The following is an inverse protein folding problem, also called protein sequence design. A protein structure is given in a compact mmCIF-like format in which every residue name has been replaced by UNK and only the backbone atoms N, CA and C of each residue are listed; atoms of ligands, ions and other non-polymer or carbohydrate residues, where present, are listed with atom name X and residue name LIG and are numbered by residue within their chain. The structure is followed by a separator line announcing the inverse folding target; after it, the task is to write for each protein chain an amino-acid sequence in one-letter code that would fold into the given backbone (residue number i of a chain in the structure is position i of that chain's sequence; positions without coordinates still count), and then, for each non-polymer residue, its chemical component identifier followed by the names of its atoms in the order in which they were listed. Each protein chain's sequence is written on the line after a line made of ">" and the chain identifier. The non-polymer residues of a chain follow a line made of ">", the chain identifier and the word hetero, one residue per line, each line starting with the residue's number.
data_IF_630920696713
#
_entry.id   IF_630920696713
#
_cell.length_a   1.000
_cell.length_b   1.000
_cell.length_c   1.000
_cell.angle_alpha   90.00
_cell.angle_beta   90.00
_cell.angle_gamma   90.00
#
_symmetry.space_group_name_H-M   'P 1'
#
loop_
_entity.id
_entity.type
_entity.pdbx_description
1 polymer ?
#
# COMPACT_ATOMS: atom_id res chain seq x y z
N UNK A 1 11.30 9.99 1.25
CA UNK A 1 11.14 8.34 0.86
C UNK A 1 10.20 8.13 2.27
N UNK A 2 10.57 7.72 2.91
CA UNK A 2 10.29 7.97 4.36
C UNK A 2 8.97 9.16 4.42
N UNK A 3 7.83 8.57 5.00
CA UNK A 3 6.55 9.45 5.35
C UNK A 3 5.25 8.36 5.07
N UNK A 4 4.28 9.16 5.41
CA UNK A 4 3.11 8.80 5.24
C UNK A 4 2.33 9.59 3.96
N UNK A 5 1.61 8.26 3.45
CA UNK A 5 1.62 8.27 1.84
C UNK A 5 -0.19 7.99 1.91
N UNK A 6 -1.14 8.50 0.81
CA UNK A 6 -2.80 7.94 0.98
C UNK A 6 -2.91 8.13 -0.76
N UNK A 7 -4.20 7.33 -1.04
CA UNK A 7 -4.39 7.72 -2.32
C UNK A 7 -6.06 6.84 -2.33
N UNK A 8 -6.01 6.33 -3.49
CA UNK A 8 -7.25 5.65 -4.12
C UNK A 8 -6.64 4.42 -5.21
N UNK A 9 -7.53 3.84 -5.36
CA UNK A 9 -7.35 2.96 -6.64
C UNK A 9 -8.64 1.71 -6.34
N UNK A 10 -8.39 1.03 -7.13
CA UNK A 10 -9.10 -0.21 -7.78
C UNK A 10 -8.32 -1.50 -7.37
N UNK A 11 -9.21 -2.50 -6.85
CA UNK A 11 -8.98 -3.83 -6.78
C UNK A 11 -9.51 -4.73 -6.88
N UNK A 12 -9.82 -5.73 -7.45
CA UNK A 12 -10.21 -6.93 -8.06
C UNK A 12 -9.63 -8.43 -7.15
N UNK A 13 -10.82 -9.02 -6.42
CA UNK A 13 -10.54 -9.94 -5.79
C UNK A 13 -12.11 -11.59 -6.22
N UNK A 14 -11.92 -12.46 -5.91
CA UNK A 14 -12.62 -13.84 -5.83
C UNK A 14 -14.13 -12.94 -5.25
N UNK A 15 -14.33 -11.49 -5.16
CA UNK A 15 -15.48 -11.56 -4.72
C UNK A 15 -16.01 -9.93 -5.91
N UNK A 16 -15.06 -9.71 -6.38
CA UNK A 16 -15.32 -8.74 -7.10
C UNK A 16 -14.70 -7.81 -7.62
N UNK A 17 -15.24 -6.70 -7.81
CA UNK A 17 -14.45 -5.14 -7.73
C UNK A 17 -14.86 -4.52 -6.83
N UNK A 18 -13.55 -3.35 -6.17
CA UNK A 18 -13.54 -2.50 -5.33
C UNK A 18 -13.24 -1.28 -5.89
N UNK A 19 -13.70 -0.25 -5.12
CA UNK A 19 -12.83 1.21 -4.75
C UNK A 19 -12.55 1.28 -3.92
N UNK A 20 -10.95 1.33 -3.62
CA UNK A 20 -10.31 1.48 -1.86
C UNK A 20 -9.95 2.64 -1.90
N UNK A 21 -9.69 3.60 -0.50
CA UNK A 21 -8.87 3.90 -0.35
C UNK A 21 -7.62 3.28 0.37
N UNK A 22 -6.63 3.67 -0.04
CA UNK A 22 -5.14 2.85 0.52
C UNK A 22 -4.18 3.98 1.17
N UNK A 23 -3.47 3.21 2.17
CA UNK A 23 -2.35 4.15 2.77
C UNK A 23 -0.77 3.11 2.52
N UNK A 24 -0.16 4.01 2.92
CA UNK A 24 0.97 3.48 3.03
C UNK A 24 2.24 4.32 3.96
N UNK A 25 2.57 3.61 4.95
CA UNK A 25 3.50 4.33 6.25
C UNK A 25 4.79 4.03 6.01
N UNK A 26 5.72 4.31 5.20
CA UNK A 26 7.37 3.55 5.20
C UNK A 26 8.60 4.55 5.87
N UNK A 27 9.27 3.36 6.29
CA UNK A 27 10.81 4.13 7.10
C UNK A 27 11.99 3.67 5.98
N UNK A 28 12.95 4.48 5.80
CA UNK A 28 14.08 3.58 5.11
C UNK A 28 15.16 3.92 5.40
N UNK A 29 16.08 2.86 5.54
CA UNK A 29 17.48 3.20 6.44
C UNK A 29 18.23 3.99 5.12
N UNK A 30 19.13 4.12 5.48
CA UNK A 30 20.71 4.38 4.78
C UNK A 30 21.07 3.42 3.58
N UNK A 31 20.68 1.93 3.61
CA UNK A 31 20.78 0.71 2.85
C UNK A 31 19.99 0.37 2.03
N UNK A 32 18.39 1.45 2.32
CA UNK A 32 17.50 1.19 1.04
C UNK A 32 16.24 0.11 1.77
N UNK A 33 16.80 -0.53 3.03
CA UNK A 33 16.02 -1.24 3.44
C UNK A 33 14.75 -0.32 3.87
N UNK A 34 13.17 -1.53 4.20
CA UNK A 34 12.19 -0.67 4.31
C UNK A 34 11.38 -1.51 5.60
N UNK A 35 11.17 -0.77 6.88
CA UNK A 35 10.09 -1.03 7.05
C UNK A 35 8.65 -0.17 7.44
N UNK A 36 7.62 -1.06 7.56
CA UNK A 36 6.02 0.06 7.46
C UNK A 36 4.91 -0.77 7.40
N UNK A 37 3.99 -0.18 7.11
CA UNK A 37 2.43 -0.58 7.37
C UNK A 37 1.89 0.02 5.41
N UNK A 38 0.95 -1.23 4.83
CA UNK A 38 0.23 -0.83 4.28
C UNK A 38 -1.36 -1.00 4.81
N UNK A 39 -2.18 -0.40 4.46
CA UNK A 39 -3.62 -0.85 4.06
C UNK A 39 -4.32 -0.13 3.57
N UNK A 40 -5.92 -0.60 3.72
CA UNK A 40 -6.70 0.03 2.64
C UNK A 40 -8.47 -0.22 3.43
N UNK A 41 -9.18 0.91 3.09
CA UNK A 41 -10.75 1.09 3.31
C UNK A 41 -11.27 0.97 1.95
N UNK A 42 -12.96 0.78 2.40
CA UNK A 42 -13.66 0.42 1.35
C UNK A 42 -14.42 1.35 0.87
N UNK A 43 -14.05 1.87 0.02
CA UNK A 43 -15.08 3.26 -0.35
C UNK A 43 -16.75 2.71 -1.46
N UNK A 44 -16.53 1.93 -1.88
CA UNK A 44 -17.72 1.01 -2.93
C UNK A 44 -17.24 -0.45 -3.74
N UNK A 45 -18.26 -1.17 -3.59
CA UNK A 45 -18.09 -2.48 -4.58
C UNK A 45 -17.65 -3.37 -2.94
N UNK A 46 -16.76 -4.90 -3.77
CA UNK A 46 -17.22 -6.10 -2.93
C UNK A 46 -16.35 -6.36 -1.50
N UNK A 47 -15.68 -5.32 -1.49
CA UNK A 47 -14.82 -5.29 -0.19
C UNK A 47 -13.86 -6.43 -0.65
N UNK A 48 -12.89 -7.05 0.70
CA UNK A 48 -12.22 -8.15 0.88
C UNK A 48 -12.40 -9.18 1.95
N UNK A 49 -11.54 -9.96 2.16
CA UNK A 49 -12.08 -10.69 3.37
C UNK A 49 -11.19 -11.01 4.27
N UNK A 50 -11.37 -11.54 5.80
CA UNK A 50 -10.38 -11.56 6.76
C UNK A 50 -11.21 -13.17 6.88
N UNK A 51 -9.76 -14.58 6.39
CA UNK A 51 -10.46 -15.55 6.14
C UNK A 51 -11.97 -15.82 5.45
N UNK A 52 -12.66 -16.29 6.07
CA UNK A 52 -13.98 -16.40 4.96
C UNK A 52 -14.89 -15.60 5.58
N UNK A 53 -14.57 -14.32 6.62
CA UNK A 53 -15.04 -13.19 6.97
C UNK A 53 -15.67 -12.06 6.20
N UNK A 54 -16.38 -11.39 5.50
CA UNK A 54 -16.32 -10.22 4.54
C UNK A 54 -15.43 -9.17 5.19
N UNK A 55 -14.74 -8.52 5.00
CA UNK A 55 -14.23 -6.96 5.37
C UNK A 55 -14.30 -5.78 4.50
N UNK A 56 -14.17 -4.59 5.18
CA UNK A 56 -14.38 -3.33 4.57
C UNK A 56 -13.31 -2.76 4.61
N UNK A 57 -11.92 -3.50 5.39
CA UNK A 57 -10.64 -2.29 5.76
C UNK A 57 -10.15 -3.66 6.52
N UNK A 58 -8.65 -3.26 6.26
CA UNK A 58 -7.64 -4.12 6.41
C UNK A 58 -5.94 -3.65 6.35
N UNK A 59 -5.32 -3.65 7.63
CA UNK A 59 -4.09 -3.50 7.65
C UNK A 59 -2.48 -4.25 8.07
N UNK A 60 -1.89 -4.47 7.17
CA UNK A 60 -0.66 -5.23 7.20
C UNK A 60 0.76 -4.17 7.42
N UNK A 61 1.79 -5.16 7.99
CA UNK A 61 2.83 -5.02 8.33
C UNK A 61 3.68 -5.42 7.19
N UNK A 62 4.63 -4.55 6.47
CA UNK A 62 5.51 -4.72 5.49
C UNK A 62 7.24 -4.65 5.29
N UNK A 63 7.68 -5.58 4.78
CA UNK A 63 9.23 -5.16 4.65
C UNK A 63 9.26 -5.19 3.19
N UNK A 64 10.50 -4.34 2.70
CA UNK A 64 11.03 -4.51 1.51
C UNK A 64 12.22 -3.54 1.41
N UNK A 65 12.62 -3.40 -0.44
CA UNK A 65 13.44 -2.23 -0.45
C UNK A 65 13.19 -1.37 -1.36
N UNK A 66 13.44 -0.34 -1.43
CA UNK A 66 14.11 0.84 -1.81
C UNK A 66 15.30 1.10 -2.80
N UNK A 67 14.89 0.87 -4.22
CA UNK A 67 15.86 0.90 -5.25
C UNK A 67 16.25 2.11 -5.43
N UNK A 68 17.21 3.80 -5.24
CA UNK A 68 17.42 4.62 -5.45
C UNK A 68 17.67 5.04 -6.89
N UNK A 69 18.49 4.26 -7.64
CA UNK A 69 18.93 4.36 -8.74
C UNK A 69 17.90 4.51 -9.71
N UNK A 70 16.87 3.43 -9.65
CA UNK A 70 15.52 3.69 -10.16
C UNK A 70 13.89 4.09 -9.67
N UNK A 71 14.06 4.76 -8.53
CA UNK A 71 13.34 5.19 -7.86
C UNK A 71 12.05 4.31 -7.76
N UNK A 72 12.69 2.66 -7.50
CA UNK A 72 11.49 1.54 -7.69
C UNK A 72 11.57 1.07 -5.93
N UNK A 73 10.20 0.40 -5.53
CA UNK A 73 9.95 -0.19 -4.17
C UNK A 73 9.32 -1.45 -4.27
N UNK A 74 9.87 -2.31 -3.37
CA UNK A 74 9.29 -3.88 -3.67
C UNK A 74 9.10 -4.20 -2.59
N UNK A 75 8.24 -4.53 -2.08
CA UNK A 75 7.75 -4.72 -0.74
C UNK A 75 6.70 -6.01 -0.74
N UNK A 76 6.37 -7.13 0.69
CA UNK A 76 6.26 -7.94 0.91
C UNK A 76 5.20 -8.10 2.24
N UNK A 77 3.78 -8.22 2.41
CA UNK A 77 3.61 -8.57 3.07
C UNK A 77 3.75 -9.26 4.05
N UNK A 78 3.83 -9.59 5.59
CA UNK A 78 4.64 -10.36 6.20
C UNK A 78 3.57 -11.43 6.96
N UNK A 79 2.27 -11.58 6.84
CA UNK A 79 1.52 -12.42 7.20
C UNK A 79 0.91 -12.87 5.95
N UNK A 80 0.50 -12.21 5.21
CA UNK A 80 -0.37 -12.44 3.67
C UNK A 80 0.81 -12.84 2.47
N UNK A 81 0.20 -13.83 1.40
CA UNK A 81 1.09 -13.62 0.11
C UNK A 81 1.31 -12.64 -0.37
N UNK A 82 1.36 -11.42 -0.03
CA UNK A 82 1.18 -10.24 -0.92
C UNK A 82 2.46 -9.65 -1.47
N UNK A 83 2.65 -9.35 -3.01
CA UNK A 83 3.75 -8.36 -2.65
C UNK A 83 3.34 -7.06 -3.82
N UNK A 84 3.70 -6.09 -3.15
CA UNK A 84 3.72 -4.28 -3.57
C UNK A 84 4.89 -4.39 -4.12
N UNK A 85 4.52 -3.20 -5.98
CA UNK A 85 5.45 -2.50 -6.48
C UNK A 85 5.35 -1.23 -6.87
N UNK A 86 6.23 -0.44 -6.09
CA UNK A 86 6.22 0.78 -6.60
C UNK A 86 6.78 1.28 -7.66
N UNK A 87 6.35 2.38 -8.21
CA UNK A 87 7.74 3.35 -9.19
C UNK A 87 7.31 5.17 -8.29
N UNK A 88 8.06 5.60 -8.16
CA UNK A 88 8.20 6.77 -8.11
C UNK A 88 7.83 7.50 -9.33
N UNK A 89 6.70 8.49 -9.28
CA UNK A 89 5.97 9.11 -10.42
C UNK A 89 6.50 10.65 -10.28
N UNK A 90 6.68 11.29 -9.17
CA UNK A 90 7.03 12.61 -8.95
C UNK A 90 7.71 12.88 -7.58
N UNK A 91 8.07 13.94 -6.58
CA UNK A 91 8.27 13.57 -5.56
C UNK A 91 7.44 13.87 -4.53
N UNK A 92 6.18 13.49 -4.98
CA UNK A 92 4.32 13.37 -4.32
C UNK A 92 3.86 12.42 -4.10
N UNK A 93 4.28 11.79 -5.15
CA UNK A 93 3.40 10.84 -5.95
C UNK A 93 4.27 9.49 -6.00
N UNK A 94 3.77 8.26 -5.92
CA UNK A 94 4.14 6.78 -5.92
C UNK A 94 2.92 6.31 -6.54
N UNK A 95 3.45 5.67 -7.80
CA UNK A 95 2.42 4.44 -8.35
C UNK A 95 2.56 2.84 -7.66
N UNK A 96 1.76 2.24 -7.67
CA UNK A 96 1.58 1.25 -6.40
C UNK A 96 0.74 0.36 -6.92
N UNK A 97 1.45 -1.54 -7.52
CA UNK A 97 0.77 -2.39 -7.91
C UNK A 97 0.73 -3.53 -6.58
N UNK A 98 -0.18 -4.25 -6.17
CA UNK A 98 -0.11 -5.59 -5.23
C UNK A 98 -0.44 -6.29 -6.07
N UNK A 99 0.02 -7.30 -5.87
CA UNK A 99 0.07 -8.80 -6.37
C UNK A 99 -0.41 -9.87 -5.33
N UNK A 100 -1.39 -10.63 -4.74
CA UNK A 100 -1.74 -11.81 -4.10
C UNK A 100 -2.02 -13.00 -4.56
N UNK A 101 -0.87 -13.78 -3.98
CA UNK A 101 -1.71 -15.24 -4.75
C UNK A 101 -2.54 -16.53 -3.63
N UNK A 102 -3.09 -17.53 -4.02
CA UNK A 102 -3.45 -17.97 -3.41
C UNK A 102 -5.20 -17.92 -2.91
N UNK A 103 -5.83 -18.54 -2.59
CA UNK A 103 -7.01 -19.33 -1.92
C UNK A 103 -7.94 -17.72 -2.17
N UNK A 104 -7.58 -16.61 -2.02
CA UNK A 104 -8.31 -15.42 -1.80
C UNK A 104 -7.46 -14.98 -2.50
N UNK A 105 -7.40 -14.64 -4.00
CA UNK A 105 -6.23 -13.83 -4.73
C UNK A 105 -6.50 -12.59 -5.07
N UNK A 106 -5.83 -11.46 -4.08
CA UNK A 106 -5.61 -10.12 -4.92
C UNK A 106 -4.73 -9.26 -6.13
N UNK A 107 -5.42 -8.63 -6.66
CA UNK A 107 -4.66 -7.63 -7.40
C UNK A 107 -5.21 -6.18 -7.70
N UNK A 108 -4.93 -5.22 -7.14
CA UNK A 108 -5.22 -3.43 -6.85
C UNK A 108 -4.13 -2.86 -7.82
N UNK A 109 -4.54 -1.59 -8.11
CA UNK A 109 -3.46 -0.94 -8.76
C UNK A 109 -4.07 0.59 -7.88
N UNK A 110 -2.86 1.19 -7.78
CA UNK A 110 -3.41 2.64 -7.20
C UNK A 110 -2.24 3.71 -7.20
N UNK A 111 -3.10 5.02 -6.73
CA UNK A 111 -1.64 5.72 -6.48
C UNK A 111 -1.76 6.53 -5.43
N UNK A 112 -0.95 6.59 -4.85
CA UNK A 112 -0.48 7.47 -3.77
C UNK A 112 -0.08 8.76 -3.53
N UNK A 113 -0.30 9.74 -2.98
CA UNK A 113 -0.22 11.21 -2.79
C UNK A 113 0.46 11.02 -1.15
N UNK A 114 2.02 11.83 -1.01
CA UNK A 114 2.38 12.22 0.09
C UNK A 114 1.60 12.76 1.24
N UNK A 115 1.73 12.61 2.41
CA UNK A 115 1.21 13.57 3.23
C UNK A 115 1.92 14.17 3.89
N UNK A 116 1.80 15.28 4.12
CA UNK A 116 2.88 16.18 4.88
C UNK A 116 2.97 16.09 6.07
N UNK A 117 4.24 16.01 6.94
CA UNK A 117 4.06 16.01 7.79
C UNK A 117 3.88 17.41 8.28
N UNK A 118 2.43 17.35 9.54
CA UNK A 118 2.19 18.54 10.10
C UNK A 118 3.19 18.44 11.46
N UNK A 119 3.93 19.49 10.87
CA UNK A 119 4.26 20.41 11.97
C UNK A 119 3.65 20.95 13.00
N UNK A 120 2.93 21.02 14.10
CA UNK A 120 2.46 21.40 15.08
C UNK A 120 3.19 22.75 14.94
N UNK A 121 2.43 23.86 14.69
CA UNK A 121 2.93 24.94 14.70
C UNK A 121 2.63 25.49 16.41
N UNK A 122 3.01 24.88 16.99
CA UNK A 122 2.54 25.73 18.59
C UNK A 122 3.30 27.20 18.41
N UNK A 123 1.93 28.06 18.83
CA UNK A 123 2.58 29.39 19.00
C UNK A 123 2.69 29.66 20.25
#
# INVERSE_FOLDING_TARGET
>A
MTGTWRGTGHTINSRGKSFTQKFLVIEIDENGLVDGTSGWELVTGSGGHDGETPTVTASEEIIGVFDPDTGKLHLVEMREHGILTGQILDHDRIRMVLVQSGKKPVASTFILDRVPDTTDVEN
#
